data_IF_065186443158
#
_entry.id   IF_065186443158
#
_cell.length_a   1.000
_cell.length_b   1.000
_cell.length_c   1.000
_cell.angle_alpha   90.00
_cell.angle_beta   90.00
_cell.angle_gamma   90.00
#
_symmetry.space_group_name_H-M   'P 1'
#
loop_
_entity.id
_entity.type
_entity.pdbx_description
1 polymer ?
#
# COMPACT_ATOMS: atom_id res chain seq x y z
N UNK A 1 -1.41 16.88 11.44
CA UNK A 1 -0.11 16.06 11.58
C UNK A 1 1.13 16.90 10.84
N UNK A 2 2.00 16.89 11.68
CA UNK A 2 3.13 16.95 11.16
C UNK A 2 3.94 15.92 10.78
N UNK A 3 4.98 15.93 9.76
CA UNK A 3 6.12 15.09 9.19
C UNK A 3 7.64 15.89 9.37
N UNK A 4 8.08 15.85 10.48
CA UNK A 4 9.67 16.42 10.45
C UNK A 4 10.57 15.83 9.69
N UNK A 5 11.47 16.64 9.59
CA UNK A 5 12.94 16.09 8.85
C UNK A 5 13.39 14.83 9.22
N UNK A 6 13.33 14.60 10.52
CA UNK A 6 14.30 13.68 10.99
C UNK A 6 13.15 12.29 10.70
N UNK A 7 12.36 12.77 10.14
CA UNK A 7 11.68 11.10 9.98
C UNK A 7 10.44 10.83 11.09
N UNK A 8 10.23 11.78 11.76
CA UNK A 8 8.96 11.50 13.37
C UNK A 8 8.04 12.13 12.40
N UNK A 9 7.00 11.50 12.97
CA UNK A 9 5.31 11.95 12.43
C UNK A 9 4.28 12.56 13.68
N UNK A 10 4.45 13.29 13.69
CA UNK A 10 3.64 13.65 15.11
C UNK A 10 2.37 15.12 14.80
N UNK A 11 1.51 14.48 15.75
CA UNK A 11 0.12 15.33 15.76
C UNK A 11 -0.34 15.68 16.80
N UNK A 12 -0.95 16.66 16.54
CA UNK A 12 -1.42 18.15 18.10
C UNK A 12 -2.15 17.58 18.51
N UNK A 13 -2.77 16.17 18.99
CA UNK A 13 -3.60 15.73 19.80
C UNK A 13 -3.01 14.65 20.94
N UNK A 14 -3.72 15.02 21.87
CA UNK A 14 -3.45 14.29 22.87
C UNK A 14 -4.66 13.53 23.45
N UNK A 15 -4.52 12.66 24.82
CA UNK A 15 -5.48 12.12 25.19
C UNK A 15 -5.33 11.99 26.98
N UNK A 16 -6.19 12.13 27.23
CA UNK A 16 -6.12 11.39 29.07
C UNK A 16 -6.14 10.22 29.00
N UNK A 17 -6.18 10.03 30.58
CA UNK A 17 -5.55 8.59 30.66
C UNK A 17 -7.32 7.97 30.99
N UNK A 18 -8.18 8.78 31.29
CA UNK A 18 -9.45 8.33 30.87
C UNK A 18 -10.22 7.38 29.69
N UNK A 19 -9.55 8.73 28.59
CA UNK A 19 -9.98 8.09 27.44
C UNK A 19 -8.97 7.34 26.76
N UNK A 20 -7.83 7.24 27.56
CA UNK A 20 -7.12 6.07 26.76
C UNK A 20 -7.63 4.89 27.22
N UNK A 21 -7.89 4.59 29.01
CA UNK A 21 -8.67 3.79 29.64
C UNK A 21 -10.11 3.18 28.85
N UNK A 22 -10.91 4.16 27.87
CA UNK A 22 -11.89 3.54 27.53
C UNK A 22 -11.46 3.08 25.95
N UNK A 23 -10.53 3.68 25.17
CA UNK A 23 -10.05 2.99 23.88
C UNK A 23 -9.55 1.46 24.17
N UNK A 24 -8.95 1.25 25.23
CA UNK A 24 -8.50 -0.25 25.83
C UNK A 24 -9.66 -1.08 25.41
N UNK A 25 -10.30 -0.72 26.63
CA UNK A 25 -11.40 -1.42 26.68
C UNK A 25 -12.48 -1.58 25.52
N UNK A 26 -12.66 -0.76 24.96
CA UNK A 26 -13.29 -0.53 23.59
C UNK A 26 -12.26 -1.46 22.68
N UNK A 27 -11.01 -2.06 22.72
CA UNK A 27 -10.27 -2.77 21.86
C UNK A 27 -10.51 -4.10 22.41
N UNK A 28 -10.08 -4.11 24.17
CA UNK A 28 -10.31 -5.52 24.79
C UNK A 28 -11.60 -5.98 24.28
N UNK A 29 -13.06 -5.41 24.36
CA UNK A 29 -13.84 -5.79 24.29
C UNK A 29 -14.32 -6.06 22.57
N UNK A 30 -14.02 -5.80 21.45
CA UNK A 30 -13.92 -5.86 20.23
C UNK A 30 -13.20 -7.54 20.15
N UNK A 31 -11.85 -7.59 20.85
CA UNK A 31 -11.41 -8.70 20.66
C UNK A 31 -11.67 -9.84 21.29
N UNK A 32 -12.69 -9.72 22.14
CA UNK A 32 -13.94 -11.28 23.16
C UNK A 32 -14.68 -11.40 21.87
N UNK A 33 -15.23 -10.70 21.23
CA UNK A 33 -16.43 -10.67 20.06
C UNK A 33 -15.99 -10.92 18.62
N UNK A 34 -14.84 -11.17 18.29
CA UNK A 34 -14.16 -11.50 17.36
C UNK A 34 -14.47 -12.98 16.87
N UNK A 35 -15.37 -13.24 16.04
CA UNK A 35 -15.71 -15.23 15.83
C UNK A 35 -14.32 -15.63 15.85
N UNK A 36 -14.15 -17.10 15.77
CA UNK A 36 -13.04 -18.16 15.47
C UNK A 36 -12.77 -18.28 14.17
N UNK A 37 -11.78 -18.56 13.49
CA UNK A 37 -11.63 -18.47 12.57
C UNK A 37 -12.06 -19.92 11.54
N UNK A 38 -13.31 -19.05 10.63
CA UNK A 38 -13.68 -20.08 10.05
C UNK A 38 -13.03 -21.03 9.01
N UNK A 39 -13.22 -22.49 9.81
CA UNK A 39 -11.93 -23.34 9.27
C UNK A 39 -12.37 -23.84 7.60
N UNK A 40 -11.79 -24.45 7.07
CA UNK A 40 -12.00 -24.99 5.61
C UNK A 40 -12.92 -23.98 4.71
N UNK A 41 -12.91 -22.39 5.22
CA UNK A 41 -13.57 -21.55 4.35
C UNK A 41 -12.79 -20.88 3.35
N UNK A 42 -11.51 -20.74 3.69
CA UNK A 42 -10.39 -19.84 3.11
C UNK A 42 -9.63 -21.24 2.36
N UNK A 43 -9.19 -20.86 1.11
CA UNK A 43 -7.61 -21.59 0.68
C UNK A 43 -7.17 -21.06 -0.40
N UNK A 44 -5.59 -21.91 -0.44
CA UNK A 44 -4.47 -21.37 -1.62
C UNK A 44 -4.40 -19.56 -1.12
N UNK A 45 -2.87 -19.95 -1.86
CA UNK A 45 -2.27 -18.15 -1.90
C UNK A 45 -3.07 -17.64 -3.04
N UNK A 46 -2.77 -15.83 -3.16
CA UNK A 46 -3.74 -15.48 -4.01
C UNK A 46 -2.92 -13.80 -3.98
N UNK A 47 -3.39 -12.34 -4.51
CA UNK A 47 -2.86 -11.50 -5.34
C UNK A 47 -4.55 -10.73 -4.67
N UNK A 48 -4.23 -9.78 -3.76
CA UNK A 48 -5.92 -8.73 -3.65
C UNK A 48 -5.37 -7.38 -3.82
N UNK A 49 -6.16 -6.90 -4.97
CA UNK A 49 -6.07 -5.70 -5.28
C UNK A 49 -7.40 -4.47 -4.75
N UNK A 50 -7.09 -3.53 -4.57
CA UNK A 50 -8.53 -2.62 -4.64
C UNK A 50 -7.84 -1.67 -5.66
N UNK A 51 -9.37 -1.42 -6.58
CA UNK A 51 -9.10 -0.54 -7.41
C UNK A 51 -10.63 -0.20 -8.07
N UNK A 52 -10.95 1.05 -7.80
CA UNK A 52 -11.95 1.55 -8.72
C UNK A 52 -11.77 3.26 -8.82
N UNK A 53 -12.90 3.43 -9.78
CA UNK A 53 -12.18 4.64 -11.02
C UNK A 53 -11.45 4.66 -11.49
N UNK A 54 -11.42 5.73 -12.36
CA UNK A 54 -10.00 5.99 -13.48
C UNK A 54 -9.22 5.95 -12.87
N UNK A 55 -8.45 6.16 -11.80
CA UNK A 55 -7.18 6.60 -11.66
C UNK A 55 -6.57 4.91 -10.88
N UNK A 56 -7.22 4.42 -10.23
CA UNK A 56 -7.21 3.14 -9.73
C UNK A 56 -7.12 2.25 -10.87
N UNK A 57 -8.02 2.05 -11.64
CA UNK A 57 -8.72 1.24 -12.51
C UNK A 57 -7.29 0.98 -13.46
N UNK A 58 -6.97 2.35 -13.72
CA UNK A 58 -5.31 2.77 -14.89
C UNK A 58 -4.44 2.09 -14.19
N UNK A 59 -4.15 1.84 -12.53
CA UNK A 59 -2.80 1.38 -12.17
C UNK A 59 -2.98 0.18 -12.30
N UNK A 60 -4.12 -0.27 -11.96
CA UNK A 60 -4.60 -2.00 -11.28
C UNK A 60 -4.32 -2.64 -12.66
N UNK A 61 -4.71 -2.05 -14.22
CA UNK A 61 -4.52 -2.44 -15.23
C UNK A 61 -2.95 -2.52 -15.67
N UNK A 62 -2.29 -1.74 -15.25
CA UNK A 62 -0.31 -1.78 -15.30
C UNK A 62 -0.10 -2.60 -14.48
N UNK A 63 -0.13 -2.89 -12.83
CA UNK A 63 0.15 -4.29 -12.58
C UNK A 63 -0.51 -5.10 -12.77
N UNK A 64 -1.09 -5.41 -13.36
CA UNK A 64 -2.23 -6.73 -13.74
C UNK A 64 -1.33 -6.92 -15.07
N UNK A 65 -0.91 -6.76 -15.75
CA UNK A 65 -0.24 -6.57 -17.23
C UNK A 65 1.18 -7.00 -16.45
N UNK A 66 1.61 -6.48 -15.57
CA UNK A 66 3.29 -7.00 -15.04
C UNK A 66 2.99 -7.92 -14.37
N UNK A 67 2.33 -8.59 -13.49
CA UNK A 67 2.51 -9.37 -13.16
C UNK A 67 2.14 -10.91 -13.91
N UNK A 68 1.57 -10.77 -15.16
CA UNK A 68 1.83 -11.87 -16.38
C UNK A 68 2.86 -10.92 -16.75
N UNK A 69 3.54 -10.55 -17.24
CA UNK A 69 5.27 -10.15 -17.58
C UNK A 69 5.97 -11.02 -16.81
N UNK A 70 5.94 -11.12 -15.87
CA UNK A 70 7.00 -11.21 -14.82
C UNK A 70 6.80 -12.88 -14.66
N UNK A 71 5.66 -13.55 -15.40
CA UNK A 71 4.94 -14.56 -14.86
C UNK A 71 4.33 -14.80 -13.94
N UNK A 72 4.38 -14.29 -13.25
CA UNK A 72 3.41 -14.96 -11.77
C UNK A 72 2.15 -15.31 -11.86
N UNK A 73 2.09 -16.54 -11.02
CA UNK A 73 1.03 -17.48 -11.60
C UNK A 73 -0.17 -17.60 -10.11
N UNK A 74 0.32 -16.92 -9.25
CA UNK A 74 -0.79 -16.12 -8.30
C UNK A 74 -2.28 -15.80 -9.00
N UNK A 75 -3.37 -16.75 -8.63
CA UNK A 75 -4.74 -16.03 -9.05
C UNK A 75 -5.20 -14.47 -8.35
N UNK A 76 -5.28 -13.51 -8.91
CA UNK A 76 -5.70 -12.01 -8.51
C UNK A 76 -7.22 -12.17 -8.33
N UNK A 77 -8.02 -11.82 -6.80
CA UNK A 77 -9.26 -11.00 -6.74
C UNK A 77 -8.68 -9.66 -6.84
N UNK A 78 -10.00 -8.92 -7.89
CA UNK A 78 -9.70 -7.37 -8.04
C UNK A 78 -11.17 -6.46 -7.52
N UNK A 79 -10.59 -5.92 -6.56
CA UNK A 79 -12.04 -5.35 -5.40
C UNK A 79 -12.74 -4.16 -5.66
N UNK A 80 -13.64 -4.11 -5.57
CA UNK A 80 -14.29 -2.55 -6.66
C UNK A 80 -15.64 -2.09 -5.47
N UNK A 81 -15.72 -1.20 -5.22
CA UNK A 81 -17.61 -0.97 -4.63
C UNK A 81 -18.69 -0.57 -5.94
N UNK A 82 -19.82 -0.57 -4.83
CA UNK A 82 -20.88 -0.76 -6.55
C UNK A 82 -20.88 0.76 -7.18
N UNK A 83 -20.46 0.55 -8.50
CA UNK A 83 -20.76 1.89 -9.49
C UNK A 83 -19.24 2.39 -9.83
N UNK A 84 -18.61 1.63 -9.22
CA UNK A 84 -16.81 1.98 -9.65
C UNK A 84 -16.02 1.11 -10.65
N UNK A 85 -16.56 0.19 -11.65
CA UNK A 85 -16.38 -0.72 -12.62
C UNK A 85 -17.67 -0.99 -13.13
N UNK A 86 -18.22 -0.46 -15.18
CA UNK A 86 -18.76 -1.15 -15.54
C UNK A 86 -18.48 -2.36 -15.87
N UNK A 87 -19.59 -2.84 -16.38
CA UNK A 87 -19.69 -4.37 -16.87
C UNK A 87 -18.58 -5.02 -17.88
N UNK A 88 -18.44 -3.94 -18.84
CA UNK A 88 -17.65 -4.13 -19.98
C UNK A 88 -16.30 -4.35 -18.96
N UNK A 89 -16.05 -3.59 -18.17
CA UNK A 89 -14.67 -3.36 -17.59
C UNK A 89 -14.51 -4.81 -16.71
N UNK A 90 -15.27 -5.34 -15.88
CA UNK A 90 -15.65 -6.48 -14.70
C UNK A 90 -14.80 -7.60 -16.03
N UNK A 91 -15.96 -8.11 -17.56
CA UNK A 91 -15.79 -8.82 -18.31
C UNK A 91 -14.37 -9.14 -18.69
N UNK A 92 -13.80 -7.73 -19.15
CA UNK A 92 -12.56 -7.53 -19.57
C UNK A 92 -11.81 -8.28 -18.88
N UNK A 93 -11.65 -7.62 -17.28
CA UNK A 93 -10.46 -8.22 -16.46
C UNK A 93 -10.72 -9.59 -16.60
N UNK A 94 -12.12 -10.53 -16.19
CA UNK A 94 -12.11 -12.00 -15.90
C UNK A 94 -11.85 -12.74 -17.26
N UNK A 95 -11.86 -12.01 -18.59
CA UNK A 95 -11.01 -12.27 -19.40
C UNK A 95 -9.87 -12.91 -19.66
N UNK A 96 -8.82 -11.63 -18.66
CA UNK A 96 -7.69 -11.61 -17.94
C UNK A 96 -7.24 -12.47 -17.24
N UNK A 97 -7.94 -13.74 -16.38
CA UNK A 97 -7.87 -14.27 -15.72
C UNK A 97 -8.43 -13.90 -14.18
N UNK A 98 -8.58 -12.63 -14.44
CA UNK A 98 -8.82 -11.71 -12.73
C UNK A 98 -10.35 -12.36 -12.44
N UNK A 99 -10.28 -12.19 -11.25
CA UNK A 99 -11.68 -12.72 -10.36
C UNK A 99 -12.29 -11.35 -10.12
N UNK A 100 -12.66 -10.39 -10.56
CA UNK A 100 -13.47 -9.11 -9.88
C UNK A 100 -14.64 -9.31 -9.27
N UNK A 101 -14.28 -8.52 -8.00
CA UNK A 101 -14.87 -8.84 -6.38
C UNK A 101 -15.98 -7.82 -6.15
N UNK A 102 -17.15 -7.17 -6.27
CA UNK A 102 -17.43 -6.19 -5.38
C UNK A 102 -17.92 -6.43 -4.33
N UNK A 103 -17.82 -5.10 -3.10
CA UNK A 103 -17.93 -5.02 -2.25
C UNK A 103 -19.61 -5.06 -1.96
N UNK A 104 -19.94 -5.79 -0.59
CA UNK A 104 -21.56 -5.61 -0.51
C UNK A 104 -21.68 -4.70 0.80
N UNK A 105 -22.63 -3.22 -0.01
CA UNK A 105 -22.67 -2.33 1.18
C UNK A 105 -23.29 -2.34 2.27
N UNK A 106 -23.26 -3.57 2.99
CA UNK A 106 -23.58 -3.85 4.76
C UNK A 106 -22.37 -3.82 4.87
N UNK A 107 -21.34 -4.94 4.30
CA UNK A 107 -20.25 -5.35 4.20
C UNK A 107 -19.02 -3.75 4.75
N UNK A 108 -19.24 -3.11 3.58
CA UNK A 108 -18.39 -1.37 4.26
C UNK A 108 -18.78 -0.66 5.10
N UNK A 109 -19.98 -1.08 5.52
CA UNK A 109 -20.31 0.01 7.07
C UNK A 109 -18.93 0.84 8.11
N UNK A 110 -19.17 2.46 8.25
CA UNK A 110 -18.13 2.91 8.08
C UNK A 110 -16.56 3.60 7.80
N UNK A 111 -16.69 2.01 6.73
CA UNK A 111 -15.26 2.12 5.93
C UNK A 111 -15.11 2.61 4.52
N UNK A 112 -14.19 3.30 4.23
CA UNK A 112 -14.60 4.29 2.39
C UNK A 112 -12.25 4.05 2.41
N UNK A 113 -12.45 4.27 0.96
CA UNK A 113 -10.86 4.83 0.75
C UNK A 113 -10.29 3.11 0.89
N UNK A 114 -8.86 3.80 1.70
CA UNK A 114 -8.12 2.88 1.72
C UNK A 114 -8.38 2.17 3.40
N UNK A 115 -9.08 2.14 3.75
CA UNK A 115 -9.76 1.59 5.15
C UNK A 115 -10.65 0.30 4.55
N UNK A 116 -10.91 0.17 3.18
CA UNK A 116 -11.46 -1.06 2.21
C UNK A 116 -10.58 -2.34 2.02
N UNK A 117 -9.39 -1.95 2.30
CA UNK A 117 -8.22 -2.91 1.87
C UNK A 117 -7.61 -3.63 3.11
N UNK A 118 -8.47 -3.79 4.50
CA UNK A 118 -8.50 -4.93 5.41
C UNK A 118 -9.66 -5.61 5.18
N UNK A 119 -10.84 -4.87 4.84
CA UNK A 119 -12.22 -5.51 4.25
C UNK A 119 -11.83 -6.41 3.27
N UNK A 120 -11.03 -6.03 1.94
CA UNK A 120 -10.51 -6.89 0.75
C UNK A 120 -10.02 -8.39 1.27
N UNK A 121 -8.87 -7.92 2.12
CA UNK A 121 -8.04 -9.38 2.67
C UNK A 121 -8.81 -9.52 2.98
N UNK A 122 -10.22 -9.45 4.53
CA UNK A 122 -10.69 -10.43 5.00
C UNK A 122 -11.75 -11.42 4.07
N UNK A 123 -12.53 -10.59 3.51
CA UNK A 123 -13.50 -11.01 2.16
C UNK A 123 -12.97 -11.61 1.32
N UNK A 124 -11.57 -12.02 0.66
CA UNK A 124 -11.10 -12.58 -0.27
C UNK A 124 -11.22 -13.82 0.29
N UNK A 125 -11.23 -14.88 -1.33
CA UNK A 125 -11.17 -16.44 -0.88
C UNK A 125 -9.92 -17.10 -0.39
N UNK A 126 -8.78 -16.31 -0.51
CA UNK A 126 -7.48 -16.78 -0.42
C UNK A 126 -7.26 -16.91 1.36
N UNK A 127 -6.48 -18.12 1.73
CA UNK A 127 -5.98 -18.33 3.00
C UNK A 127 -4.92 -17.31 3.24
N UNK A 128 -3.78 -17.58 2.86
CA UNK A 128 -2.49 -16.65 2.25
C UNK A 128 -2.58 -15.62 1.17
N UNK A 129 -2.53 -14.36 2.01
CA UNK A 129 -2.60 -13.48 1.13
C UNK A 129 -1.17 -12.52 0.74
N UNK A 130 -1.35 -11.96 -0.65
CA UNK A 130 -0.35 -10.37 -0.68
C UNK A 130 -1.27 -9.75 -1.69
N UNK A 131 -1.57 -9.13 -0.69
CA UNK A 131 -2.02 -7.54 -1.02
C UNK A 131 -1.34 -6.27 -2.15
N UNK A 132 -1.44 -5.91 -3.06
CA UNK A 132 -1.02 -5.16 -3.71
C UNK A 132 -2.20 -3.85 -3.74
N UNK A 133 -1.57 -2.42 -3.51
CA UNK A 133 -2.08 -1.25 -3.56
C UNK A 133 -2.13 -1.46 -5.32
N UNK A 134 -2.95 -0.74 -5.89
CA UNK A 134 -3.03 -0.47 -7.76
C UNK A 134 -1.99 -0.11 -8.36
N UNK A 135 -1.67 0.81 -7.55
CA UNK A 135 -0.32 1.99 -7.71
C UNK A 135 1.07 1.33 -7.33
N UNK A 136 1.12 0.50 -6.81
CA UNK A 136 2.19 -0.36 -6.60
C UNK A 136 2.89 -2.16 -7.20
N UNK A 137 3.91 -1.69 -7.70
CA UNK A 137 4.54 -2.18 -9.02
C UNK A 137 5.48 -3.35 -8.57
N UNK A 138 5.35 -4.11 -8.90
CA UNK A 138 6.26 -5.46 -9.12
C UNK A 138 7.33 -5.39 -9.65
N UNK A 139 8.70 -5.58 -9.80
CA UNK A 139 9.94 -5.61 -10.48
C UNK A 139 10.21 -7.20 -11.25
N UNK A 140 9.49 -8.42 -9.77
CA UNK A 140 9.66 -9.53 -9.98
C UNK A 140 8.78 -10.57 -9.89
N UNK A 141 8.61 -11.76 -9.99
CA UNK A 141 7.52 -12.70 -9.56
C UNK A 141 7.65 -12.88 -7.86
N UNK A 142 6.50 -12.04 -7.62
CA UNK A 142 6.53 -11.79 -5.75
C UNK A 142 6.31 -13.87 -4.67
N UNK A 143 5.73 -14.31 -6.30
CA UNK A 143 5.32 -15.98 -5.23
C UNK A 143 5.87 -16.40 -4.53
N UNK A 144 7.47 -16.28 -4.63
CA UNK A 144 8.60 -16.81 -3.49
C UNK A 144 8.33 -16.05 -2.14
N UNK A 145 7.88 -15.22 -1.99
CA UNK A 145 7.42 -14.56 -0.29
C UNK A 145 6.73 -15.42 0.29
N UNK A 146 5.72 -16.05 -0.19
CA UNK A 146 4.82 -17.46 0.49
C UNK A 146 5.98 -18.17 1.45
N UNK A 147 7.03 -18.44 1.08
CA UNK A 147 8.27 -19.39 0.87
C UNK A 147 9.17 -18.80 2.59
N UNK A 148 9.14 -17.38 2.49
CA UNK A 148 9.87 -16.69 3.69
C UNK A 148 9.60 -17.45 4.54
N UNK A 149 10.78 -18.22 5.41
CA UNK A 149 10.62 -18.70 6.83
C UNK A 149 9.61 -17.81 7.98
N UNK A 150 10.22 -16.48 8.20
CA UNK A 150 9.04 -15.74 9.32
C UNK A 150 7.65 -15.24 8.73
N UNK A 151 7.14 -15.40 7.15
CA UNK A 151 6.18 -15.62 6.96
C UNK A 151 5.46 -16.47 7.13
N UNK A 152 5.95 -17.88 7.36
CA UNK A 152 5.39 -19.26 7.63
C UNK A 152 5.86 -18.98 9.21
N UNK A 153 6.38 -18.46 10.02
CA UNK A 153 6.13 -18.69 11.57
C UNK A 153 5.63 -17.58 12.18
N UNK A 154 4.97 -16.27 11.24
CA UNK A 154 4.30 -15.49 12.06
C UNK A 154 2.84 -15.10 11.24
N UNK A 155 2.92 -15.71 9.77
CA UNK A 155 1.86 -15.09 9.27
C UNK A 155 1.90 -13.70 8.62
N UNK A 156 2.51 -12.77 8.96
CA UNK A 156 2.52 -11.46 8.70
C UNK A 156 3.89 -10.91 8.09
N UNK A 157 3.81 -10.56 7.28
CA UNK A 157 4.82 -9.91 6.72
C UNK A 157 4.41 -8.29 5.96
N UNK A 158 5.32 -6.92 6.85
CA UNK A 158 5.00 -5.76 6.35
C UNK A 158 6.21 -5.19 6.35
N UNK A 159 5.89 -3.99 5.74
CA UNK A 159 7.74 -2.93 4.64
C UNK A 159 7.35 -1.79 5.73
N UNK A 160 8.67 -1.06 5.88
CA UNK A 160 8.65 -0.07 7.00
C UNK A 160 8.02 1.19 5.38
N UNK A 161 7.57 2.19 6.45
CA UNK A 161 7.32 3.69 5.72
C UNK A 161 8.76 4.57 5.76
N UNK A 162 8.69 5.42 5.17
CA UNK A 162 9.90 6.30 5.71
C UNK A 162 9.83 7.08 7.11
N UNK A 163 8.26 7.11 7.67
CA UNK A 163 7.82 7.63 9.14
C UNK A 163 8.22 6.97 9.87
N UNK A 164 8.57 7.50 11.69
CA UNK A 164 8.23 7.12 12.79
C UNK A 164 7.15 7.55 13.13
N UNK A 165 6.45 6.84 14.36
CA UNK A 165 5.42 7.22 14.83
C UNK A 165 5.91 8.28 16.58
N UNK A 166 5.65 9.18 16.32
CA UNK A 166 6.56 10.36 17.76
C UNK A 166 6.02 9.69 19.07
N UNK A 167 6.68 9.51 20.00
CA UNK A 167 7.06 8.89 21.85
C UNK A 167 6.01 9.58 22.51
N UNK A 168 5.08 10.76 21.97
CA UNK A 168 4.28 11.26 22.85
C UNK A 168 2.82 11.27 22.19
N UNK A 169 3.10 9.99 21.08
CA UNK A 169 1.56 9.74 20.36
C UNK A 169 1.13 8.69 21.64
N UNK A 170 -0.10 9.21 21.50
CA UNK A 170 -0.84 8.28 22.40
C UNK A 170 -1.39 7.03 22.06
N UNK A 171 -1.01 6.60 21.06
CA UNK A 171 -0.98 5.15 20.36
C UNK A 171 -0.60 4.44 21.31
N UNK A 172 0.68 4.37 21.73
CA UNK A 172 1.57 3.92 22.22
C UNK A 172 1.18 3.31 23.62
N UNK A 173 0.58 3.90 24.32
CA UNK A 173 -0.30 3.72 25.82
C UNK A 173 -1.26 3.15 25.54
N UNK A 174 -2.00 3.11 24.57
CA UNK A 174 -3.33 2.28 24.27
C UNK A 174 -2.59 0.65 23.95
N UNK A 175 -1.63 0.59 23.15
CA UNK A 175 -1.42 -0.73 22.56
C UNK A 175 -0.40 -1.02 23.64
N UNK A 176 0.42 0.04 24.88
CA UNK A 176 1.23 -0.60 25.81
C UNK A 176 2.15 -1.51 25.21
N UNK A 177 2.76 -0.99 24.06
CA UNK A 177 4.29 -1.25 23.36
C UNK A 177 5.18 -0.10 23.20
N UNK A 178 6.19 0.29 23.48
CA UNK A 178 6.74 1.57 23.17
C UNK A 178 8.29 1.16 22.20
N UNK A 179 7.52 0.65 21.38
CA UNK A 179 8.92 0.82 20.24
C UNK A 179 9.04 1.78 19.36
N UNK A 180 9.62 3.06 20.32
CA UNK A 180 9.46 4.44 19.54
C UNK A 180 10.54 4.76 17.93
N UNK A 181 11.31 3.45 18.37
CA UNK A 181 12.35 3.84 17.08
C UNK A 181 11.84 3.04 15.90
N UNK A 182 10.70 2.11 15.53
CA UNK A 182 10.50 1.47 15.13
C UNK A 182 9.78 2.14 13.94
N UNK A 183 9.86 1.85 12.28
CA UNK A 183 9.02 2.46 11.31
C UNK A 183 8.04 2.17 10.86
N UNK A 184 7.06 3.31 11.25
CA UNK A 184 5.37 3.08 10.71
C UNK A 184 6.11 1.76 9.34
N UNK A 185 4.25 1.03 9.44
CA UNK A 185 3.93 0.71 8.44
C UNK A 185 3.61 1.00 6.78
N UNK A 186 3.90 0.70 6.14
CA UNK A 186 3.66 0.73 4.73
C UNK A 186 2.28 -0.38 4.13
N UNK A 187 1.33 -0.11 3.57
CA UNK A 187 0.21 -0.87 3.69
C UNK A 187 -0.16 -1.01 1.61
N UNK A 188 1.21 -0.25 0.86
CA UNK A 188 1.08 -0.85 0.15
C UNK A 188 1.41 -2.20 -0.49
N UNK A 189 1.50 -2.79 -0.22
CA UNK A 189 2.38 -4.34 -0.03
C UNK A 189 1.91 -4.78 1.14
N UNK A 190 0.93 -6.03 1.86
CA UNK A 190 0.99 -6.88 2.78
C UNK A 190 0.95 -8.01 2.78
N UNK A 191 1.78 -8.79 3.43
CA UNK A 191 1.63 -10.54 3.23
C UNK A 191 0.91 -11.00 4.77
N UNK A 192 -0.54 -11.90 4.44
CA UNK A 192 -1.10 -12.14 5.96
C UNK A 192 -1.42 -13.76 5.34
N UNK A 193 -1.46 -14.37 5.93
CA UNK A 193 -1.93 -15.53 6.84
C UNK A 193 -3.08 -15.48 7.43
N UNK A 194 -4.37 -15.66 6.90
CA UNK A 194 -5.91 -15.58 7.61
C UNK A 194 -5.64 -16.49 8.98
N UNK A 195 -5.66 -17.70 8.59
CA UNK A 195 -5.65 -18.63 10.19
C UNK A 195 -4.84 -18.08 10.94
N UNK A 196 -3.53 -18.02 10.70
CA UNK A 196 -2.86 -17.66 12.08
C UNK A 196 -2.56 -16.26 12.49
N UNK A 197 -3.53 -15.07 11.35
CA UNK A 197 -3.62 -13.84 11.92
C UNK A 197 -5.22 -13.43 11.77
N UNK A 198 -6.42 -14.21 11.89
CA UNK A 198 -7.65 -13.83 12.17
C UNK A 198 -8.02 -12.64 13.02
N UNK A 199 -7.39 -13.05 14.31
CA UNK A 199 -7.61 -11.94 15.26
C UNK A 199 -7.19 -10.33 14.94
N UNK A 200 -5.92 -10.25 14.61
CA UNK A 200 -5.36 -9.25 14.14
C UNK A 200 -5.64 -8.36 12.76
N UNK A 201 -5.97 -9.55 12.13
CA UNK A 201 -6.67 -8.67 11.12
C UNK A 201 -8.32 -8.32 11.18
N UNK A 202 -9.30 -8.60 11.73
CA UNK A 202 -10.25 -8.39 12.50
C UNK A 202 -10.29 -7.60 12.95
N UNK A 203 -9.31 -7.43 14.39
CA UNK A 203 -9.11 -6.03 15.22
C UNK A 203 -8.68 -4.90 14.38
N UNK A 204 -7.61 -4.85 12.76
CA UNK A 204 -7.57 -4.19 11.82
C UNK A 204 -8.74 -3.12 11.12
N UNK A 205 -9.50 -4.35 10.91
CA UNK A 205 -10.53 -3.95 10.26
C UNK A 205 -11.46 -2.86 11.08
N UNK A 206 -11.66 -3.13 12.69
CA UNK A 206 -12.23 -2.52 14.11
C UNK A 206 -11.85 -1.09 13.94
N UNK A 207 -10.52 -1.09 13.97
CA UNK A 207 -9.83 0.51 14.20
C UNK A 207 -9.82 1.14 12.74
N UNK A 208 -10.16 0.66 11.73
CA UNK A 208 -10.65 1.25 10.79
C UNK A 208 -12.33 1.73 10.45
N UNK A 209 -12.91 0.75 10.95
CA UNK A 209 -13.99 1.44 10.96
C UNK A 209 -14.34 2.33 11.88
N UNK A 210 -13.48 2.77 13.20
CA UNK A 210 -13.66 3.86 14.38
C UNK A 210 -12.41 4.68 13.79
N UNK A 211 -12.70 4.77 12.87
CA UNK A 211 -11.60 5.88 12.05
C UNK A 211 -11.50 7.29 12.32
N UNK A 212 -12.85 7.76 13.13
CA UNK A 212 -12.96 8.54 13.98
C UNK A 212 -12.17 9.00 15.18
N UNK A 213 -11.61 7.50 15.48
CA UNK A 213 -10.53 7.89 17.02
C UNK A 213 -9.10 7.56 16.32
N UNK A 214 -8.96 6.39 15.66
CA UNK A 214 -7.48 6.22 15.13
C UNK A 214 -7.06 6.59 14.39
N UNK A 215 -7.70 7.50 13.11
CA UNK A 215 -7.15 8.36 12.62
C UNK A 215 -6.70 9.55 12.89
N UNK A 216 -7.18 10.00 14.25
CA UNK A 216 -6.46 10.86 14.93
C UNK A 216 -5.01 10.90 15.35
N UNK A 217 -4.79 9.27 15.85
CA UNK A 217 -3.34 8.98 16.37
C UNK A 217 -2.32 8.14 15.24
N UNK A 218 -2.75 7.70 14.15
CA UNK A 218 -2.45 7.39 12.96
C UNK A 218 -2.86 7.66 11.94
N UNK A 219 -1.88 7.46 10.91
CA UNK A 219 -2.28 7.71 9.45
C UNK A 219 -2.78 6.50 8.46
N UNK A 220 -4.04 6.84 8.50
CA UNK A 220 -5.00 5.63 8.13
C UNK A 220 -4.77 4.05 7.89
N UNK A 221 -5.31 3.36 7.26
CA UNK A 221 -4.91 1.74 7.52
C UNK A 221 -3.68 1.56 7.66
N UNK A 222 -2.71 2.05 6.84
CA UNK A 222 -1.36 1.51 6.69
C UNK A 222 -0.82 1.10 7.97
N UNK A 223 -1.05 2.01 9.32
CA UNK A 223 -0.29 1.67 10.47
C UNK A 223 -1.53 1.29 11.01
N UNK A 224 -2.52 0.81 11.01
CA UNK A 224 -3.62 0.25 11.78
C UNK A 224 -3.31 -1.71 11.71
N UNK A 225 -2.64 -2.00 10.72
CA UNK A 225 -2.40 -3.50 10.96
C UNK A 225 -0.85 -3.88 12.28
N UNK A 226 0.06 -3.00 12.16
CA UNK A 226 0.75 -2.76 13.03
C UNK A 226 0.63 -2.54 14.49
N UNK A 227 -0.07 -1.87 14.64
CA UNK A 227 -0.43 -1.60 16.27
C UNK A 227 -1.85 -2.29 16.19
N UNK A 228 -2.74 -2.85 15.60
CA UNK A 228 -3.35 -4.07 16.05
C UNK A 228 -2.26 -5.45 16.24
N UNK A 229 -1.55 -5.39 15.69
CA UNK A 229 -0.54 -6.11 16.34
C UNK A 229 0.15 -6.66 17.28
N UNK A 230 0.57 -5.34 17.47
CA UNK A 230 0.93 -4.59 18.86
C UNK A 230 -0.19 -4.68 20.04
N UNK A 231 -1.40 -4.25 20.06
CA UNK A 231 -2.12 -4.53 21.15
C UNK A 231 -2.63 -5.69 21.31
N UNK A 232 -2.63 -6.91 20.64
CA UNK A 232 -2.48 -8.56 20.45
C UNK A 232 -1.00 -8.88 20.77
N UNK A 233 -0.45 -8.44 20.99
CA UNK A 233 1.25 -9.06 21.23
C UNK A 233 1.54 -9.55 20.53
N UNK A 234 0.88 -9.96 19.46
CA UNK A 234 1.17 -10.78 18.23
C UNK A 234 2.80 -9.97 17.80
N UNK A 235 3.22 -11.77 17.12
CA UNK A 235 4.59 -11.61 15.99
C UNK A 235 4.34 -11.17 14.44
N UNK A 236 4.71 -10.32 14.13
CA UNK A 236 4.99 -9.97 12.55
C UNK A 236 6.68 -9.63 12.23
N UNK A 237 6.79 -9.69 10.89
CA UNK A 237 8.15 -9.30 10.45
C UNK A 237 8.02 -7.94 9.79
N UNK A 238 8.54 -7.01 10.20
CA UNK A 238 8.89 -5.83 9.75
C UNK A 238 9.88 -5.56 8.36
N UNK A 239 9.90 -5.96 6.87
CA UNK A 239 11.37 -6.13 6.24
C UNK A 239 12.55 -5.08 6.67
N UNK A 240 13.33 -5.62 7.04
CA UNK A 240 14.94 -4.59 7.49
C UNK A 240 15.41 -3.86 6.69
N UNK A 241 14.95 -3.94 5.94
CA UNK A 241 15.74 -2.90 4.61
C UNK A 241 14.63 -1.35 4.38
N UNK A 242 14.94 -0.56 4.73
CA UNK A 242 14.45 0.99 4.35
C UNK A 242 13.74 1.33 3.01
N UNK A 243 13.32 2.17 3.28
CA UNK A 243 12.02 2.71 2.02
C UNK A 243 13.44 3.41 1.69
N UNK A 244 13.62 3.40 -0.25
CA UNK A 244 14.06 4.45 -0.76
C UNK A 244 12.80 4.61 -1.81
N UNK A 245 13.27 5.56 -2.68
CA UNK A 245 12.80 7.04 -3.40
C UNK A 245 13.16 6.55 -5.04
N UNK A 246 12.74 6.83 -5.64
CA UNK A 246 12.72 6.21 -6.97
C UNK A 246 12.58 7.59 -7.66
N UNK A 247 12.94 8.13 -8.80
CA UNK A 247 12.96 9.22 -9.05
C UNK A 247 13.86 9.92 -10.16
N UNK A 248 13.52 11.54 -10.80
CA UNK A 248 14.43 11.79 -11.71
C UNK A 248 15.29 13.18 -11.13
N UNK A 249 16.26 13.75 -11.64
CA UNK A 249 17.22 14.99 -11.19
C UNK A 249 16.29 15.90 -12.62
N UNK A 250 15.78 16.77 -11.75
CA UNK A 250 15.42 18.26 -12.61
C UNK A 250 16.64 19.17 -11.96
N UNK A 251 17.24 20.06 -12.99
CA UNK A 251 17.93 21.50 -13.21
C UNK A 251 17.95 22.17 -12.24
N UNK A 252 17.01 22.40 -11.93
CA UNK A 252 16.25 23.64 -11.08
C UNK A 252 16.47 23.18 -9.22
N UNK A 253 15.44 22.15 -9.44
CA UNK A 253 14.94 21.49 -8.20
C UNK A 253 15.83 20.54 -7.70
N UNK A 254 16.32 19.41 -8.19
CA UNK A 254 17.30 18.01 -7.81
C UNK A 254 16.60 17.55 -7.78
N UNK A 255 16.90 16.37 -7.05
CA UNK A 255 16.07 15.14 -7.17
C UNK A 255 14.53 15.13 -6.86
N UNK A 256 13.75 14.58 -8.02
CA UNK A 256 11.92 14.56 -7.70
C UNK A 256 11.93 13.15 -7.55
N UNK A 257 11.80 12.67 -6.18
CA UNK A 257 10.95 11.22 -6.00
C UNK A 257 9.65 11.08 -6.02
N UNK A 258 8.98 10.57 -7.31
CA UNK A 258 7.79 10.02 -7.35
C UNK A 258 6.74 8.73 -6.87
N UNK A 259 8.34 7.98 -6.17
CA UNK A 259 7.67 6.72 -6.32
C UNK A 259 8.64 6.13 -4.79
N UNK A 260 7.96 5.34 -3.98
CA UNK A 260 8.63 4.29 -2.87
C UNK A 260 8.91 3.28 -3.13
N UNK A 261 10.36 3.32 -3.04
CA UNK A 261 11.17 1.33 -3.29
C UNK A 261 11.74 0.86 -2.49
N UNK A 262 11.09 -0.33 -2.46
CA UNK A 262 10.73 -1.22 -1.30
C UNK A 262 11.06 -3.04 -1.69
N UNK A 263 11.62 -3.16 -0.34
CA UNK A 263 12.70 -4.74 -1.15
C UNK A 263 12.21 -5.99 -0.28
N UNK A 264 12.85 -7.11 -0.93
CA UNK A 264 12.45 -8.34 -0.61
C UNK A 264 12.91 -8.70 0.98
N UNK A 265 13.05 -9.95 1.98
CA UNK A 265 13.81 -10.17 2.74
C UNK A 265 15.39 -10.02 2.83
N UNK A 266 15.99 -10.18 1.37
CA UNK A 266 17.34 -10.00 0.99
C UNK A 266 17.63 -9.16 0.80
N UNK A 267 17.32 -7.98 0.35
CA UNK A 267 17.62 -6.35 0.41
C UNK A 267 17.75 -6.69 -1.26
N UNK A 268 16.72 -6.91 -2.17
CA UNK A 268 16.73 -6.60 -3.47
C UNK A 268 15.60 -5.68 -3.99
N UNK A 269 15.88 -5.02 -4.61
CA UNK A 269 14.39 -4.08 -4.84
C UNK A 269 13.41 -5.30 -5.86
N UNK A 270 11.84 -4.90 -5.04
CA UNK A 270 11.34 -5.95 -5.71
C UNK A 270 9.66 -4.97 -5.72
N UNK A 271 9.34 -4.25 -4.77
CA UNK A 271 8.22 -3.39 -5.26
C UNK A 271 8.68 -1.29 -5.52
N UNK A 272 7.84 -0.77 -6.30
CA UNK A 272 8.04 0.62 -6.88
C UNK A 272 6.74 1.05 -6.84
N UNK A 273 6.58 1.77 -5.59
CA UNK A 273 5.14 2.34 -5.23
C UNK A 273 4.58 3.75 -5.50
N UNK A 274 4.27 3.72 -6.76
CA UNK A 274 4.08 5.48 -7.28
C UNK A 274 2.88 5.80 -6.43
N UNK A 275 2.95 6.02 -5.02
CA UNK A 275 2.33 6.69 -3.91
C UNK A 275 2.10 7.91 -4.63
N UNK A 276 3.17 9.25 -4.61
CA UNK A 276 3.23 10.29 -5.01
C UNK A 276 3.21 10.56 -6.42
N UNK A 277 3.17 9.47 -7.45
CA UNK A 277 2.82 9.92 -8.66
C UNK A 277 2.41 8.96 -9.86
N UNK A 278 1.03 8.55 -9.56
CA UNK A 278 0.10 7.75 -9.85
C UNK A 278 0.04 7.35 -11.97
N UNK A 279 0.04 6.14 -12.34
CA UNK A 279 -0.05 6.31 -13.76
C UNK A 279 -1.33 6.86 -13.93
N UNK A 280 -1.22 7.85 -15.27
CA UNK A 280 -2.47 8.46 -15.68
C UNK A 280 -2.76 8.72 -17.07
N UNK A 281 -3.22 8.60 -17.99
CA UNK A 281 -3.75 8.32 -19.08
C UNK A 281 -3.27 9.29 -19.84
N UNK A 282 -3.30 10.82 -19.40
CA UNK A 282 -3.06 11.65 -19.84
C UNK A 282 -1.52 12.48 -19.59
N UNK A 283 -0.82 11.49 -19.35
CA UNK A 283 0.18 11.81 -19.03
C UNK A 283 1.20 11.02 -18.97
N UNK A 284 1.76 10.32 -20.24
CA UNK A 284 2.44 10.01 -21.09
C UNK A 284 3.93 10.14 -21.42
N UNK A 285 4.32 11.27 -21.14
CA UNK A 285 5.03 11.64 -21.75
C UNK A 285 6.37 11.52 -20.91
N UNK A 286 6.21 11.66 -19.64
CA UNK A 286 7.11 11.99 -18.19
C UNK A 286 7.96 10.25 -17.83
N UNK A 287 9.14 10.04 -18.38
CA UNK A 287 9.89 8.87 -17.62
C UNK A 287 10.19 9.36 -16.38
N UNK A 288 9.59 8.59 -14.95
CA UNK A 288 10.14 8.84 -13.68
C UNK A 288 11.32 8.17 -13.36
N UNK A 289 10.94 6.76 -13.55
CA UNK A 289 12.34 5.79 -12.88
C UNK A 289 13.56 6.35 -14.07
N UNK A 290 13.94 6.55 -13.48
CA UNK A 290 15.46 7.09 -13.65
C UNK A 290 16.85 6.68 -12.77
N UNK A 291 16.56 7.56 -11.16
CA UNK A 291 17.64 6.92 -10.44
C UNK A 291 17.01 6.76 -9.06
N UNK A 292 17.83 6.15 -7.59
CA UNK A 292 17.14 5.54 -6.70
C UNK A 292 17.71 6.38 -5.65
N UNK A 293 17.57 6.64 -4.81
CA UNK A 293 17.69 7.10 -3.63
C UNK A 293 17.38 6.53 -2.88
N UNK A 294 18.79 6.06 -1.54
CA UNK A 294 18.43 5.02 -0.38
C UNK A 294 19.53 5.72 0.84
N UNK A 295 19.29 5.79 2.01
CA UNK A 295 20.42 6.10 2.55
C UNK A 295 21.21 5.32 2.64
N UNK A 296 22.65 5.86 3.57
CA UNK A 296 24.02 4.55 3.39
C UNK A 296 23.64 4.38 4.83
N UNK A 297 24.18 2.97 4.84
CA UNK A 297 23.63 2.26 6.31
C UNK A 297 24.24 3.08 7.83
N UNK A 298 23.02 2.63 8.61
CA UNK A 298 23.12 3.67 9.95
C UNK A 298 23.11 4.77 10.27
N UNK A 299 23.45 5.65 9.56
CA UNK A 299 23.40 7.28 9.88
C UNK A 299 22.41 7.87 10.19
N UNK A 300 22.66 8.40 11.60
CA UNK A 300 21.99 9.12 12.35
C UNK A 300 21.51 10.15 11.61
N UNK A 301 22.07 10.75 10.76
CA UNK A 301 21.59 12.04 9.93
C UNK A 301 20.76 11.80 8.77
N UNK A 302 19.90 10.93 8.87
CA UNK A 302 18.61 11.09 8.31
C UNK A 302 17.41 12.45 8.11
N UNK A 303 17.64 12.25 6.85
CA UNK A 303 16.36 13.84 6.56
C UNK A 303 15.31 13.44 5.16
N UNK A 304 14.25 13.77 5.88
CA UNK A 304 13.61 13.51 4.65
C UNK A 304 12.43 14.45 4.25
N UNK A 305 12.01 14.80 3.14
CA UNK A 305 11.41 16.18 2.50
C UNK A 305 10.13 15.67 2.02
N UNK A 306 9.14 15.66 2.50
CA UNK A 306 7.80 15.66 1.63
C UNK A 306 7.51 16.89 1.08
N UNK A 307 8.18 17.35 0.14
CA UNK A 307 7.77 18.24 -0.75
C UNK A 307 6.31 18.46 -2.01
N UNK A 308 5.97 20.12 -1.85
CA UNK A 308 4.73 19.78 -2.60
C UNK A 308 4.99 21.23 -3.69
N UNK A 309 4.75 20.99 -4.85
CA UNK A 309 4.73 22.54 -5.66
C UNK A 309 4.03 22.52 -7.05
N UNK A 310 3.61 23.12 -7.77
CA UNK A 310 2.28 22.76 -8.51
C UNK A 310 3.07 22.55 -10.17
N UNK A 311 4.47 22.50 -10.21
CA UNK A 311 4.88 21.71 -11.44
C UNK A 311 5.15 20.28 -11.22
N UNK A 312 5.53 19.52 -9.85
CA UNK A 312 5.81 18.12 -9.78
C UNK A 312 5.13 17.58 -9.05
N UNK A 313 4.06 18.67 -8.12
CA UNK A 313 2.81 18.00 -7.14
C UNK A 313 4.03 17.48 -6.07
N UNK A 314 3.18 16.79 -5.45
CA UNK A 314 3.80 15.86 -4.25
C UNK A 314 4.93 15.05 -4.74
N UNK A 315 6.29 15.19 -4.09
CA UNK A 315 8.01 14.32 -3.96
C UNK A 315 8.63 14.16 -2.71
N UNK A 316 9.08 13.41 -2.91
CA UNK A 316 10.03 12.78 -1.63
C UNK A 316 11.66 13.33 -1.89
N UNK A 317 12.15 14.34 -1.22
CA UNK A 317 13.56 14.18 -1.12
C UNK A 317 14.39 13.60 -0.03
N UNK A 318 15.55 13.22 0.24
CA UNK A 318 16.16 13.24 1.22
C UNK A 318 17.41 14.38 1.25
N UNK A 319 17.61 14.38 2.69
CA UNK A 319 19.19 14.69 2.94
C UNK A 319 19.98 14.37 4.19
N UNK A 320 20.79 14.50 4.50
CA UNK A 320 22.34 13.88 5.19
C UNK A 320 22.83 12.87 4.54
N UNK A 321 23.18 11.30 4.99
CA UNK A 321 23.68 10.76 4.04
C UNK A 321 23.11 9.37 3.39
N UNK A 322 23.17 9.98 1.82
CA UNK A 322 22.38 9.05 1.04
C UNK A 322 23.11 8.89 -0.24
N UNK A 323 22.91 7.85 -0.89
CA UNK A 323 23.23 7.68 -2.20
C UNK A 323 22.67 7.16 -3.36
N UNK A 324 22.46 8.46 -4.59
CA UNK A 324 22.06 7.97 -5.65
C UNK A 324 22.58 7.50 -6.55
N UNK A 325 22.08 6.43 -6.99
CA UNK A 325 22.17 5.45 -8.05
C UNK A 325 21.30 5.34 -9.37
N UNK A 326 22.07 5.21 -10.35
CA UNK A 326 20.93 5.30 -12.06
C UNK A 326 20.37 3.92 -11.57
N UNK A 327 18.87 3.90 -11.81
CA UNK A 327 18.14 2.60 -11.75
C UNK A 327 19.16 1.74 -12.58
N UNK A 328 19.49 0.17 -12.39
CA UNK A 328 19.89 -1.00 -13.27
C UNK A 328 18.82 -0.72 -14.65
N UNK A 329 20.06 -0.87 -15.43
CA UNK A 329 19.74 -0.66 -16.95
C UNK A 329 18.19 -1.65 -16.84
N UNK A 330 18.44 -3.13 -16.51
CA UNK A 330 17.53 -3.71 -17.20
C UNK A 330 16.26 -3.53 -16.55
N UNK A 331 16.15 -2.46 -15.94
CA UNK A 331 14.73 -2.11 -15.70
C UNK A 331 14.13 -0.71 -15.92
N UNK A 332 15.10 0.13 -16.75
CA UNK A 332 14.89 1.15 -17.33
C UNK A 332 13.91 1.12 -18.40
N UNK A 333 13.98 0.08 -18.50
CA UNK A 333 12.71 -0.52 -20.12
C UNK A 333 11.43 -0.66 -19.85
N UNK A 334 11.14 -0.88 -18.26
CA UNK A 334 9.72 -0.88 -17.39
C UNK A 334 9.08 -0.07 -17.79
N UNK A 335 8.94 1.53 -17.51
CA UNK A 335 8.56 2.46 -17.73
C UNK A 335 8.12 2.91 -18.74
N UNK A 336 8.75 2.99 -19.71
CA UNK A 336 8.35 2.91 -21.37
C UNK A 336 7.25 2.00 -21.53
N UNK A 337 7.49 0.95 -21.43
CA UNK A 337 6.61 -0.40 -21.52
C UNK A 337 5.45 -0.28 -20.87
N UNK A 338 5.29 0.59 -19.68
CA UNK A 338 3.80 0.82 -19.15
C UNK A 338 3.20 1.73 -19.77
N UNK A 339 4.43 2.40 -19.95
CA UNK A 339 3.72 3.73 -20.86
C UNK A 339 2.70 3.64 -22.22
N UNK A 340 3.60 2.55 -22.96
CA UNK A 340 3.12 2.59 -24.52
C UNK A 340 1.93 1.40 -23.98
N UNK A 341 1.58 0.55 -22.33
CA UNK A 341 0.44 -0.27 -22.57
C UNK A 341 -0.67 0.82 -21.88
N UNK A 342 -0.17 2.00 -20.91
CA UNK A 342 -1.39 2.86 -21.05
C UNK A 342 -1.90 3.66 -22.52
N UNK A 343 -1.22 3.45 -23.69
CA UNK A 343 -1.66 4.45 -25.15
C UNK A 343 -2.61 3.35 -25.02
N UNK A 344 -2.21 2.05 -24.88
CA UNK A 344 -2.91 1.02 -25.79
C UNK A 344 -4.74 1.33 -24.67
N UNK A 345 -4.11 1.05 -23.12
CA UNK A 345 -5.41 0.88 -22.29
C UNK A 345 -6.55 2.10 -22.92
N UNK A 346 -5.65 3.72 -23.17
CA UNK A 346 -6.71 4.62 -23.55
C UNK A 346 -7.36 4.45 -24.71
N UNK A 347 -7.42 3.55 -25.80
CA UNK A 347 -8.09 3.03 -27.02
C UNK A 347 -9.22 2.23 -26.76
N UNK A 348 -8.96 1.12 -25.48
CA UNK A 348 -9.62 0.43 -25.25
C UNK A 348 -11.30 0.66 -25.35
N UNK A 349 -12.03 -0.05 -25.84
CA UNK A 349 -13.72 0.58 -25.50
C UNK A 349 -14.20 0.13 -24.24
N UNK A 350 -13.81 -0.85 -23.26
CA UNK A 350 -14.18 -0.93 -21.77
C UNK A 350 -13.64 0.05 -21.04
N UNK A 351 -12.61 1.13 -21.58
CA UNK A 351 -11.69 2.18 -20.54
C UNK A 351 -12.67 3.04 -20.92
N UNK A 352 -12.59 3.60 -22.60
CA UNK A 352 -13.77 4.80 -23.23
C UNK A 352 -15.04 4.49 -22.58
N UNK A 353 -15.27 3.71 -22.00
CA UNK A 353 -16.72 3.65 -21.42
C UNK A 353 -16.88 4.28 -20.02
N UNK A 354 -15.58 3.90 -19.55
CA UNK A 354 -15.47 4.46 -17.82
C UNK A 354 -15.00 5.94 -18.08
N UNK A 355 -14.13 6.06 -19.05
CA UNK A 355 -13.72 7.17 -19.40
C UNK A 355 -15.12 8.67 -19.14
N UNK A 356 -15.98 7.86 -20.48
CA UNK A 356 -17.01 8.52 -20.45
C UNK A 356 -18.71 8.65 -18.91
N UNK A 357 -18.18 7.94 -18.63
CA UNK A 357 -19.16 7.79 -17.09
C UNK A 357 -18.69 8.72 -16.45
N UNK A 358 -17.35 8.91 -16.05
CA UNK A 358 -16.73 9.53 -14.95
C UNK A 358 -16.38 10.97 -15.51
N UNK A 359 -17.21 11.18 -16.89
CA UNK A 359 -16.88 12.85 -17.38
C UNK A 359 -15.16 13.23 -17.83
N UNK A 360 -14.44 12.24 -18.05
CA UNK A 360 -13.06 12.54 -18.12
C UNK A 360 -12.80 12.28 -19.47
N UNK A 361 -12.46 13.78 -20.17
CA UNK A 361 -11.68 13.95 -21.50
C UNK A 361 -10.12 13.48 -21.29
N UNK A 362 -9.80 12.52 -22.27
CA UNK A 362 -8.34 12.50 -22.91
C UNK A 362 -8.34 13.72 -23.70
N UNK A 363 -6.91 14.05 -23.04
CA UNK A 363 -5.97 15.26 -24.28
C UNK A 363 -5.91 14.99 -25.39
N UNK A 364 -5.92 15.50 -26.18
CA UNK A 364 -5.65 15.86 -27.92
C UNK A 364 -4.07 15.13 -27.91
N UNK A 365 -4.40 14.02 -28.55
CA UNK A 365 -2.57 13.78 -29.01
C UNK A 365 -1.97 14.88 -29.55
N UNK A 366 -1.17 14.84 -28.66
CA UNK A 366 0.53 15.66 -29.44
C UNK A 366 1.01 15.07 -30.79
#
# INVERSE_FOLDING_TARGET
>A
MKFNEDGVREIPFVLDTSAISKIRLMLDDCTKTIPDYPQNFFSGKGIVICAGGISYLTCAWILINRLKEVKCKLPVELWFRSGELSQLSIQTFKSLGIECRMFDSQSIENLDGVGLKPLAIKLSKFKEILYLDADNFCLKDPSYLFDYEKYKEFGAVFWPDYWRTAKDNPIWQIVDNYQYNDFEQESGQIMINKEICWKELNLTIYMNKEKRIFYQLLLGDKDTFKFSWNFLKSKFQMIGFDAGSCGFICSKEGFIGKTMTQHDPNGNLLFLHRNLGKWNVNDSSQIIWKFLLNFQDSSLDRKYFLCENDKHGKHMKFGGNFKTKLLPKGFLTIEPACLANLAVLASMPFFQEELRSAKVRLSPKT
#
